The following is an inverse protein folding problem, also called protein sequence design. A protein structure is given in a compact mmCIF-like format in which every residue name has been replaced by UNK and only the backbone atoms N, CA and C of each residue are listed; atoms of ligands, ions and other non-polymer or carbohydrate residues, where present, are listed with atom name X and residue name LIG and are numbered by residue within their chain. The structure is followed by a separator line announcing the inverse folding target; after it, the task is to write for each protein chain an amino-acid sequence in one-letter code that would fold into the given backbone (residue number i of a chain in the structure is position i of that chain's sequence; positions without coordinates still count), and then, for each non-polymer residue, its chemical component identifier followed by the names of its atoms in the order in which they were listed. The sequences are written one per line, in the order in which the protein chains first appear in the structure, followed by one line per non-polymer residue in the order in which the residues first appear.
data_IF_745671355958
#
_entry.id   IF_745671355958
#
_cell.length_a   1.000
_cell.length_b   1.000
_cell.length_c   1.000
_cell.angle_alpha   90.00
_cell.angle_beta   90.00
_cell.angle_gamma   90.00
#
_symmetry.space_group_name_H-M   'P 1'
#
loop_
_entity.id
_entity.type
_entity.pdbx_description
1 polymer ?
#
# COMPACT_ATOMS: atom_id res chain seq x y z
N UNK A 1 -4.05 13.30 -13.88
CA UNK A 1 -4.81 14.06 -13.33
C UNK A 1 -3.35 14.74 -12.60
N UNK A 2 -3.69 16.37 -11.91
CA UNK A 2 -2.31 16.77 -10.54
C UNK A 2 -2.26 16.17 -9.50
N UNK A 3 -1.16 15.48 -8.94
CA UNK A 3 -1.11 15.11 -7.49
C UNK A 3 -1.22 16.45 -6.52
N UNK A 4 -1.97 16.22 -5.90
CA UNK A 4 -2.23 16.87 -4.95
C UNK A 4 -1.38 17.83 -4.08
N UNK A 5 -0.94 18.79 -4.01
CA UNK A 5 0.84 18.69 -3.51
C UNK A 5 0.27 18.44 -1.39
N UNK A 6 1.35 17.73 -1.26
CA UNK A 6 1.46 17.79 0.89
C UNK A 6 2.41 19.10 0.74
N UNK A 7 1.99 19.41 2.66
CA UNK A 7 3.18 20.16 3.12
C UNK A 7 4.50 18.93 3.74
N UNK A 8 4.49 17.92 2.93
CA UNK A 8 5.69 17.03 3.45
C UNK A 8 5.77 16.76 2.30
N UNK A 9 7.38 16.33 2.02
CA UNK A 9 7.90 15.63 0.89
C UNK A 9 8.59 14.00 1.44
N UNK A 10 8.67 13.20 0.84
CA UNK A 10 9.09 12.22 1.55
C UNK A 10 10.20 11.84 0.90
N UNK A 11 10.84 12.56 -0.56
CA UNK A 11 11.87 13.47 -0.75
C UNK A 11 12.94 13.77 -0.13
N UNK A 12 12.94 14.38 1.46
CA UNK A 12 13.66 14.96 1.92
C UNK A 12 13.04 15.08 2.96
N UNK A 13 14.82 14.95 3.66
CA UNK A 13 14.22 14.83 5.72
C UNK A 13 13.51 15.90 6.23
N UNK A 14 13.80 17.05 5.93
CA UNK A 14 13.27 18.51 6.54
C UNK A 14 11.74 18.02 6.45
N UNK A 15 10.96 17.67 5.06
CA UNK A 15 9.51 17.90 5.12
C UNK A 15 9.00 16.44 5.78
N UNK A 16 10.03 15.63 6.21
CA UNK A 16 9.32 14.11 6.28
C UNK A 16 8.42 14.27 7.30
N UNK A 17 7.39 13.18 7.09
CA UNK A 17 6.15 13.58 8.48
C UNK A 17 6.50 12.60 9.50
N UNK A 18 6.58 13.57 10.83
CA UNK A 18 7.11 13.35 12.29
C UNK A 18 5.51 12.24 13.05
N UNK A 19 4.41 12.34 12.33
CA UNK A 19 3.59 11.06 12.92
C UNK A 19 2.96 10.96 11.79
N UNK A 20 1.74 9.79 11.57
CA UNK A 20 1.45 9.12 10.49
C UNK A 20 -0.33 9.50 11.34
N UNK A 21 -1.01 10.89 9.79
CA UNK A 21 -2.13 11.23 10.32
C UNK A 21 -2.78 10.45 8.98
N UNK A 22 -4.44 11.13 9.29
CA UNK A 22 -5.07 10.67 7.68
C UNK A 22 -4.40 11.48 6.56
N UNK A 23 -3.84 12.54 6.44
CA UNK A 23 -3.47 13.02 5.73
C UNK A 23 -2.01 12.47 4.64
N UNK A 24 -1.16 11.91 5.76
CA UNK A 24 -0.07 11.48 5.36
C UNK A 24 -0.56 9.98 4.78
N UNK A 25 -1.05 9.16 5.29
CA UNK A 25 -1.68 7.85 4.57
C UNK A 25 -2.69 8.54 3.36
N UNK A 26 -3.10 9.26 2.94
CA UNK A 26 -3.76 9.49 1.72
C UNK A 26 -2.31 9.57 0.80
N UNK A 27 -1.53 11.23 1.33
CA UNK A 27 -0.43 11.37 0.43
C UNK A 27 0.45 9.88 0.13
N UNK A 28 0.47 8.96 1.05
CA UNK A 28 1.05 7.66 0.96
C UNK A 28 0.64 7.02 -0.74
N UNK A 29 -0.78 7.06 -0.49
CA UNK A 29 -1.66 6.05 -1.44
C UNK A 29 -1.60 6.97 -2.76
N UNK A 30 -1.61 8.38 -2.84
CA UNK A 30 -1.73 8.98 -3.92
C UNK A 30 -0.13 8.76 -4.68
N UNK A 31 0.69 8.67 -3.69
CA UNK A 31 2.01 8.88 -4.49
C UNK A 31 1.82 7.40 -5.26
N UNK A 32 1.51 6.08 -4.65
CA UNK A 32 1.30 4.94 -5.12
C UNK A 32 0.70 4.66 -5.98
N UNK A 33 -0.48 5.39 -6.22
CA UNK A 33 -1.24 5.24 -7.59
C UNK A 33 -0.78 6.33 -8.61
N UNK A 34 0.01 7.23 -8.09
CA UNK A 34 0.76 7.72 -9.99
C UNK A 34 1.39 7.05 -10.01
N UNK A 35 2.69 6.55 -8.90
CA UNK A 35 3.80 6.00 -9.24
C UNK A 35 4.08 4.23 -10.06
N UNK A 36 2.80 3.62 -9.95
CA UNK A 36 2.42 2.39 -9.60
C UNK A 36 1.39 2.17 -10.73
N UNK A 37 0.26 2.79 -10.65
CA UNK A 37 -1.20 2.36 -11.29
C UNK A 37 -1.93 1.13 -10.96
N UNK A 38 -1.74 0.69 -9.31
CA UNK A 38 -2.66 -0.21 -8.85
C UNK A 38 -3.82 -0.26 -9.19
N UNK A 39 -4.34 -1.86 -9.64
CA UNK A 39 -6.15 -1.78 -9.15
C UNK A 39 -6.87 -1.22 -7.86
N UNK A 40 -5.75 -1.54 -7.15
CA UNK A 40 -6.68 -1.39 -5.46
C UNK A 40 -5.48 -1.20 -4.61
N UNK A 41 -5.99 -0.08 -3.63
CA UNK A 41 -4.81 -0.47 -2.46
C UNK A 41 -6.27 -0.59 -0.86
N UNK A 42 -5.37 -1.49 -0.17
CA UNK A 42 -5.99 -2.16 1.08
C UNK A 42 -5.21 -1.25 2.20
N UNK A 43 -5.88 -0.52 3.40
CA UNK A 43 -5.39 -0.67 4.22
C UNK A 43 -5.90 -1.57 5.30
N UNK A 44 -4.60 -2.28 6.33
CA UNK A 44 -5.22 -3.10 7.08
C UNK A 44 -4.31 -2.70 8.51
N UNK A 45 -4.66 -4.01 9.14
CA UNK A 45 -3.66 -3.99 10.74
C UNK A 45 -4.36 -2.91 11.46
N UNK A 46 -3.40 -2.46 12.30
CA UNK A 46 -4.37 -1.30 13.82
C UNK A 46 -4.82 -0.26 12.64
N UNK A 47 -4.17 0.05 12.30
CA UNK A 47 -4.93 1.46 11.58
C UNK A 47 -6.38 1.43 10.46
N UNK A 48 -6.40 -0.47 10.10
CA UNK A 48 -7.86 0.17 9.57
C UNK A 48 -8.99 -0.71 10.65
N UNK A 49 -8.69 -1.01 12.05
CA UNK A 49 -8.97 -1.56 12.93
C UNK A 49 -9.45 -0.57 13.93
N UNK A 50 -8.79 0.79 14.28
CA UNK A 50 -8.97 1.76 14.75
C UNK A 50 -7.91 2.01 15.84
N UNK A 51 -7.35 0.71 16.47
CA UNK A 51 -6.59 0.65 17.57
C UNK A 51 -5.14 1.13 17.59
N UNK A 52 -4.75 2.16 16.42
CA UNK A 52 -3.50 2.53 16.07
C UNK A 52 -2.78 3.31 16.97
N UNK A 53 -1.60 3.49 17.38
CA UNK A 53 -1.48 4.75 18.10
C UNK A 53 -0.31 5.53 17.20
N UNK A 54 -0.02 7.18 17.33
CA UNK A 54 0.65 7.59 16.57
C UNK A 54 1.55 7.32 15.74
N UNK A 55 2.46 6.05 16.56
CA UNK A 55 3.20 5.47 16.07
C UNK A 55 3.21 4.30 15.39
N UNK A 56 2.38 3.70 15.15
CA UNK A 56 1.95 2.67 14.47
C UNK A 56 2.21 2.49 13.47
N UNK A 57 2.86 1.40 12.57
CA UNK A 57 3.25 1.04 11.48
C UNK A 57 1.69 1.36 10.07
N UNK A 58 2.10 2.12 9.10
CA UNK A 58 1.43 1.92 7.82
C UNK A 58 1.16 0.35 7.02
N UNK A 59 0.34 -0.58 7.24
CA UNK A 59 0.29 -1.87 6.43
C UNK A 59 -0.80 -1.89 5.39
N UNK A 60 0.08 -1.57 4.20
CA UNK A 60 -1.04 -1.43 2.78
C UNK A 60 -1.26 -3.08 2.11
N UNK A 61 -2.12 -3.39 1.79
CA UNK A 61 -1.97 -4.47 0.14
C UNK A 61 -2.45 -3.53 -1.03
N UNK A 62 -1.70 -3.78 -1.81
CA UNK A 62 -1.49 -3.29 -2.83
C UNK A 62 -1.92 -4.29 -4.23
N UNK A 63 -2.78 -4.07 -4.78
CA UNK A 63 -3.73 -5.41 -5.85
C UNK A 63 -2.81 -4.19 -7.29
N UNK A 64 -2.63 -5.09 -7.82
CA UNK A 64 -1.76 -4.26 -9.49
C UNK A 64 -2.35 -6.00 -10.50
N UNK A 65 -2.42 -5.31 -11.61
CA UNK A 65 -2.56 -5.90 -12.72
C UNK A 65 -1.54 -7.08 -13.22
N UNK A 66 -2.29 -7.52 -13.90
CA UNK A 66 -1.33 -8.71 -14.28
C UNK A 66 0.07 -8.34 -15.10
N UNK A 67 0.07 -7.38 -16.02
CA UNK A 67 0.34 -7.00 -16.94
C UNK A 67 0.98 -5.25 -16.83
N UNK A 68 1.36 -5.31 -15.37
CA UNK A 68 2.51 -4.11 -14.70
C UNK A 68 3.21 -4.75 -14.25
N UNK A 69 4.20 -3.89 -14.41
CA UNK A 69 5.84 -3.81 -14.50
C UNK A 69 5.83 -4.95 -13.64
N UNK A 70 5.65 -4.67 -12.03
CA UNK A 70 5.78 -5.10 -11.08
C UNK A 70 5.80 -6.50 -10.65
N UNK A 71 4.56 -6.93 -11.80
CA UNK A 71 4.41 -8.40 -11.77
C UNK A 71 5.15 -9.66 -12.13
N UNK A 72 6.56 -8.54 -13.39
CA UNK A 72 7.44 -9.81 -13.40
C UNK A 72 8.62 -9.97 -12.36
N UNK A 73 8.36 -9.31 -10.59
CA UNK A 73 9.71 -9.22 -10.07
C UNK A 73 8.72 -10.09 -8.95
N UNK A 74 9.51 -10.25 -7.98
CA UNK A 74 9.18 -11.33 -7.10
C UNK A 74 8.41 -10.22 -5.95
N UNK A 75 8.13 -10.89 -5.11
CA UNK A 75 7.43 -10.01 -3.77
C UNK A 75 8.21 -9.09 -2.59
N UNK A 76 8.99 -9.75 -2.77
CA UNK A 76 10.43 -8.82 -2.12
C UNK A 76 10.83 -7.59 -3.29
N UNK A 77 10.95 -7.86 -4.18
CA UNK A 77 11.47 -7.06 -4.70
C UNK A 77 10.34 -5.79 -5.18
N UNK A 78 9.10 -6.38 -5.24
CA UNK A 78 8.00 -5.76 -5.48
C UNK A 78 8.01 -4.57 -3.73
N UNK A 79 8.03 -5.20 -2.93
CA UNK A 79 8.28 -4.41 -1.98
C UNK A 79 8.94 -3.07 -1.76
N UNK A 80 10.14 -3.87 -2.25
CA UNK A 80 11.43 -2.67 -2.69
C UNK A 80 11.60 -1.45 -3.18
N UNK A 81 10.22 -1.89 -4.10
CA UNK A 81 10.18 -1.07 -5.32
C UNK A 81 9.04 0.74 -4.63
N UNK A 82 7.79 -0.46 -4.11
CA UNK A 82 7.15 1.06 -3.54
C UNK A 82 8.24 1.92 -2.36
N UNK A 83 8.86 1.22 -1.47
CA UNK A 83 9.62 1.49 -0.59
C UNK A 83 10.39 3.20 -1.16
N UNK A 84 11.29 2.52 -2.33
CA UNK A 84 12.19 3.59 -2.99
C UNK A 84 11.06 5.18 -2.95
N UNK A 85 10.20 4.76 -3.21
CA UNK A 85 9.07 6.08 -3.11
C UNK A 85 8.82 7.11 -2.05
N UNK A 86 9.13 6.63 -1.05
CA UNK A 86 9.30 6.94 0.17
C UNK A 86 10.93 7.01 1.23
N UNK A 87 11.71 7.61 0.69
CA UNK A 87 13.51 7.34 1.20
C UNK A 87 13.10 7.88 2.27
N UNK A 88 12.54 9.03 2.67
CA UNK A 88 12.52 9.40 4.37
C UNK A 88 11.32 9.91 4.61
N UNK A 89 10.81 8.82 4.56
CA UNK A 89 9.14 8.66 5.08
C UNK A 89 9.34 9.30 6.68
N UNK A 90 9.74 8.46 7.80
CA UNK A 90 9.88 9.30 8.86
C UNK A 90 8.88 8.03 9.81
N UNK A 91 8.14 7.19 9.38
CA UNK A 91 7.43 5.62 10.29
C UNK A 91 7.74 4.49 9.34
N UNK A 92 7.19 3.67 9.97
CA UNK A 92 7.13 2.18 9.18
C UNK A 92 6.03 1.89 8.13
N UNK A 93 6.25 1.47 7.18
CA UNK A 93 5.40 1.23 6.08
C UNK A 93 5.70 -0.40 5.97
N UNK A 94 4.46 -1.40 6.22
CA UNK A 94 4.61 -2.43 5.46
C UNK A 94 3.43 -2.50 4.48
N UNK A 95 4.14 -3.45 3.06
CA UNK A 95 3.33 -3.40 1.87
C UNK A 95 3.11 -4.61 1.51
N UNK A 96 2.30 -5.47 1.19
CA UNK A 96 2.08 -6.93 0.07
C UNK A 96 1.99 -6.60 -1.00
N UNK A 97 2.56 -6.62 -2.04
CA UNK A 97 1.68 -6.48 -3.50
C UNK A 97 1.69 -7.81 -3.99
N UNK A 98 0.19 -8.08 -4.59
CA UNK A 98 -0.07 -9.08 -5.09
C UNK A 98 -0.81 -8.75 -6.37
N UNK A 99 -0.50 -9.58 -8.00
CA UNK A 99 -1.16 -9.49 -9.01
C UNK A 99 -2.17 -10.05 -8.93
N UNK A 100 -3.60 -9.53 -9.74
CA UNK A 100 -5.29 -9.92 -9.56
C UNK A 100 -5.52 -11.03 -9.46
N UNK A 101 -4.07 -11.87 -10.22
CA UNK A 101 -4.39 -13.19 -10.33
C UNK A 101 -3.73 -14.21 -8.91
N UNK A 102 -2.73 -13.41 -8.56
CA UNK A 102 -2.30 -13.67 -7.36
C UNK A 102 -3.31 -14.17 -6.07
N UNK A 103 -4.21 -12.79 -5.87
CA UNK A 103 -5.13 -12.48 -5.22
C UNK A 103 -6.70 -13.55 -5.52
N UNK A 104 -6.50 -13.45 -7.11
CA UNK A 104 -7.81 -14.79 -7.51
C UNK A 104 -7.19 -16.69 -6.84
N UNK A 105 -5.87 -16.26 -7.39
CA UNK A 105 -5.66 -17.97 -6.96
C UNK A 105 -5.69 -18.03 -5.25
N UNK A 106 -5.18 -17.15 -4.36
CA UNK A 106 -5.16 -17.13 -3.07
C UNK A 106 -6.84 -17.35 -2.65
N UNK A 107 -8.39 -16.87 -2.72
CA UNK A 107 -9.48 -16.63 -2.66
C UNK A 107 -9.48 -18.14 -2.65
N UNK A 108 -9.95 -18.71 -4.87
CA UNK A 108 -10.04 -19.98 -4.83
C UNK A 108 -9.95 -21.20 -5.02
N UNK A 109 -8.12 -21.28 -4.99
CA UNK A 109 -7.23 -22.27 -4.82
C UNK A 109 -6.68 -22.91 -3.24
N UNK A 110 -6.68 -21.36 -2.27
CA UNK A 110 -6.11 -22.10 -1.29
C UNK A 110 -4.87 -21.92 -1.29
N UNK A 111 -3.68 -20.87 -2.00
CA UNK A 111 -2.35 -20.91 -2.26
C UNK A 111 -1.80 -19.99 -1.70
N UNK A 112 -1.09 -20.38 -0.88
CA UNK A 112 -0.14 -19.20 -0.12
C UNK A 112 -0.69 -18.73 1.23
N UNK A 113 -0.07 -17.78 1.51
CA UNK A 113 -0.78 -16.92 3.04
C UNK A 113 -2.27 -16.27 2.53
N UNK A 114 -3.24 -17.40 2.37
CA UNK A 114 -4.49 -17.23 2.46
C UNK A 114 -5.14 -16.86 3.14
N UNK A 115 -4.93 -17.05 4.43
CA UNK A 115 -5.53 -16.68 5.57
C UNK A 115 -5.80 -15.48 6.43
N UNK A 116 -4.11 -14.24 6.11
CA UNK A 116 -4.01 -13.17 5.97
C UNK A 116 -4.41 -12.48 4.71
N UNK A 117 -4.59 -12.86 3.31
CA UNK A 117 -4.81 -12.15 2.13
C UNK A 117 -6.60 -11.83 3.03
N UNK A 118 -7.36 -13.40 3.33
CA UNK A 118 -8.87 -13.22 2.92
C UNK A 118 -8.77 -12.31 3.93
N UNK A 119 -8.43 -11.95 5.72
CA UNK A 119 -8.54 -11.19 6.56
C UNK A 119 -8.92 -9.69 6.16
N UNK A 120 -7.63 -9.52 5.53
CA UNK A 120 -7.35 -8.41 4.68
C UNK A 120 -8.39 -7.75 3.65
N UNK A 121 -8.39 -8.94 2.89
CA UNK A 121 -9.92 -8.41 2.01
C UNK A 121 -11.13 -8.07 2.88
N UNK A 122 -11.45 -8.94 3.83
CA UNK A 122 -12.74 -9.56 4.63
C UNK A 122 -12.92 -7.43 5.57
N UNK A 123 -11.68 -7.49 6.41
CA UNK A 123 -11.27 -6.70 7.43
C UNK A 123 -10.59 -5.26 7.08
N UNK A 124 -9.92 -5.23 6.05
CA UNK A 124 -9.39 -4.11 5.70
C UNK A 124 -10.20 -2.62 4.87
N UNK A 125 -9.70 -1.79 4.69
CA UNK A 125 -10.16 -0.65 4.47
C UNK A 125 -10.07 -0.32 3.09
N UNK A 126 -10.37 -0.25 2.12
CA UNK A 126 -10.37 -0.04 0.54
C UNK A 126 -9.83 1.55 0.93
N UNK A 127 -8.81 2.01 0.58
CA UNK A 127 -8.25 3.64 0.05
C UNK A 127 -8.39 3.69 -1.12
N UNK A 128 -8.13 2.85 -2.35
CA UNK A 128 -8.39 3.34 -3.69
C UNK A 128 -8.69 2.04 -4.26
N UNK A 129 -9.53 1.93 -5.22
CA UNK A 129 -9.97 1.27 -6.45
C UNK A 129 -10.20 1.53 -7.90
N UNK A 130 -9.56 1.29 -8.67
CA UNK A 130 -9.45 1.50 -10.18
C UNK A 130 -11.03 1.49 -10.42
N UNK A 131 -11.47 2.81 -11.60
CA UNK A 131 -12.62 2.04 -11.96
C UNK A 131 -12.38 1.39 -13.40
N UNK A 132 -13.37 0.65 -13.29
CA UNK A 132 -13.44 -0.04 -15.37
C UNK A 132 -13.72 0.74 -15.76
#
# INVERSE_FOLDING_TARGET
MPTVKHEFDFGRIETRPKQVTPEVIRAVCERIVDKVNPEKIVLFGSRAKGTASKYSDIDLLVIIDRKNPLALLKGRDRYGQILRLFPHRGFGLDVIVLTDEEVHNVINKNEGEWDLILEILNEGKTLYEQKA
#
